data_IF_665613202775
#
_entry.id   IF_665613202775
#
_cell.length_a   1.000
_cell.length_b   1.000
_cell.length_c   1.000
_cell.angle_alpha   90.00
_cell.angle_beta   90.00
_cell.angle_gamma   90.00
#
_symmetry.space_group_name_H-M   'P 1'
#
loop_
_entity.id
_entity.type
_entity.pdbx_description
1 polymer ?
#
# COMPACT_ATOMS: atom_id res chain seq x y z
N UNK A 1 -5.04 -5.15 0.26
CA UNK A 1 -3.40 -5.67 -0.37
C UNK A 1 -2.57 -4.46 -0.76
N UNK A 2 -2.50 -3.10 -0.88
CA UNK A 2 -1.71 -2.48 -0.49
C UNK A 2 -0.69 -2.50 0.44
N UNK A 3 -1.76 -2.62 1.73
CA UNK A 3 -0.81 -2.14 2.64
C UNK A 3 0.11 -4.06 3.59
N UNK A 4 -0.36 -4.94 3.20
CA UNK A 4 0.49 -5.34 3.00
C UNK A 4 1.17 -5.92 1.94
N UNK A 5 1.42 -5.32 1.07
CA UNK A 5 2.79 -5.22 -0.04
C UNK A 5 3.89 -4.08 0.58
N UNK A 6 3.17 -2.91 0.83
CA UNK A 6 4.63 -2.29 2.08
C UNK A 6 4.74 -2.90 3.28
N UNK A 7 4.19 -3.90 4.08
CA UNK A 7 4.67 -4.46 5.15
C UNK A 7 5.79 -5.51 4.81
N UNK A 8 5.33 -6.49 3.69
CA UNK A 8 6.22 -7.50 3.23
C UNK A 8 8.04 -6.54 2.82
N UNK A 9 7.57 -5.85 1.92
CA UNK A 9 8.57 -4.64 1.48
C UNK A 9 9.41 -4.36 3.06
N UNK A 10 8.57 -3.74 3.70
CA UNK A 10 9.40 -3.39 5.43
C UNK A 10 10.20 -3.88 6.26
N UNK A 11 9.46 -5.27 6.24
CA UNK A 11 9.45 -6.49 7.15
C UNK A 11 10.14 -8.09 6.84
N UNK A 12 11.13 -8.37 6.45
CA UNK A 12 11.53 -9.46 6.49
C UNK A 12 10.39 -10.59 6.98
N UNK A 13 10.23 -10.24 8.09
CA UNK A 13 9.40 -11.37 8.92
C UNK A 13 8.17 -11.48 8.67
N UNK A 14 7.11 -10.80 7.71
CA UNK A 14 6.40 -11.01 6.74
C UNK A 14 6.50 -11.40 5.74
N UNK A 15 5.36 -12.31 5.10
CA UNK A 15 5.95 -12.93 3.73
C UNK A 15 4.76 -13.47 2.92
N UNK A 16 5.13 -14.02 1.96
CA UNK A 16 3.58 -14.58 1.30
C UNK A 16 4.09 -16.54 1.45
N UNK A 17 3.14 -17.15 1.22
CA UNK A 17 1.34 -16.70 0.54
C UNK A 17 0.77 -16.34 2.27
N UNK A 18 -0.53 -15.42 1.52
CA UNK A 18 -1.59 -15.01 2.32
C UNK A 18 -2.95 -15.71 1.83
N UNK A 19 -3.37 -15.88 2.88
CA UNK A 19 -5.01 -16.30 2.99
C UNK A 19 -5.85 -15.11 3.22
N UNK A 20 -6.64 -15.31 2.33
CA UNK A 20 -7.96 -13.65 2.30
C UNK A 20 -8.79 -14.17 1.78
N UNK A 21 -9.85 -14.08 2.90
CA UNK A 21 -11.21 -14.09 3.29
C UNK A 21 -12.22 -12.95 2.94
N UNK A 22 -13.22 -13.14 1.76
CA UNK A 22 -14.27 -11.88 1.57
C UNK A 22 -15.11 -12.72 2.11
N UNK A 23 -15.85 -11.76 3.15
CA UNK A 23 -17.67 -12.32 3.73
C UNK A 23 -18.04 -10.95 2.79
N UNK A 24 -19.65 -11.48 2.60
CA UNK A 24 -20.39 -10.55 2.31
C UNK A 24 -21.38 -10.35 3.33
N UNK A 25 -21.51 -8.93 3.88
CA UNK A 25 -22.37 -8.53 4.93
C UNK A 25 -23.48 -9.32 4.89
N UNK A 26 -24.09 -9.99 5.77
CA UNK A 26 -25.40 -10.31 5.79
C UNK A 26 -26.08 -12.04 4.97
N UNK A 27 -24.62 -12.29 4.41
CA UNK A 27 -25.31 -13.12 3.47
C UNK A 27 -25.14 -15.08 3.62
N UNK A 28 -24.85 -14.85 5.07
CA UNK A 28 -24.56 -15.62 6.07
C UNK A 28 -24.55 -17.02 5.23
N UNK A 29 -23.62 -16.58 4.14
CA UNK A 29 -23.12 -17.52 3.30
C UNK A 29 -21.37 -17.57 3.61
N UNK A 30 -20.43 -19.00 3.24
CA UNK A 30 -19.40 -19.11 3.13
C UNK A 30 -18.71 -18.22 2.87
N UNK A 31 -17.86 -17.60 3.81
CA UNK A 31 -16.78 -16.44 2.85
C UNK A 31 -15.66 -16.95 1.63
N UNK A 32 -15.78 -16.24 0.74
CA UNK A 32 -15.12 -16.75 -0.83
C UNK A 32 -13.44 -16.63 -0.10
N UNK A 33 -12.82 -17.55 -0.33
CA UNK A 33 -11.54 -17.49 -0.38
C UNK A 33 -10.43 -17.75 -1.08
N UNK A 34 -9.08 -17.01 -1.07
CA UNK A 34 -7.96 -16.95 -1.97
C UNK A 34 -6.64 -17.24 -1.28
N UNK A 35 -5.66 -17.91 -1.96
CA UNK A 35 -4.57 -17.55 -1.47
C UNK A 35 -3.18 -16.56 -2.69
N UNK A 36 -2.68 -15.58 -1.99
CA UNK A 36 -1.92 -14.99 -3.00
C UNK A 36 -0.84 -15.34 -2.31
N UNK A 37 -0.10 -16.36 -3.54
CA UNK A 37 1.34 -16.74 -3.42
C UNK A 37 2.26 -15.75 -4.00
N UNK A 38 3.81 -16.20 -4.57
CA UNK A 38 4.46 -15.20 -5.35
C UNK A 38 4.18 -15.19 -6.15
N UNK A 39 3.54 -16.49 -6.84
CA UNK A 39 3.27 -16.42 -8.16
C UNK A 39 1.94 -16.21 -8.86
N UNK A 40 1.41 -15.40 -7.93
CA UNK A 40 -0.16 -14.95 -8.34
C UNK A 40 -0.22 -13.63 -8.80
N UNK A 41 -0.63 -13.50 -10.33
CA UNK A 41 -0.47 -12.49 -11.39
C UNK A 41 -0.83 -10.87 -11.05
N UNK A 42 -2.31 -11.53 -10.19
CA UNK A 42 -3.19 -10.33 -9.99
C UNK A 42 -2.33 -9.26 -8.82
N UNK A 43 -1.59 -10.04 -7.93
CA UNK A 43 -0.73 -9.67 -6.91
C UNK A 43 0.64 -8.54 -7.04
N UNK A 44 1.02 -9.20 -8.19
CA UNK A 44 2.51 -8.91 -8.83
C UNK A 44 1.88 -7.60 -9.48
N UNK A 45 0.66 -7.36 -10.43
CA UNK A 45 0.13 -6.28 -10.98
C UNK A 45 -0.05 -5.02 -10.04
N UNK A 46 -0.58 -5.72 -9.21
CA UNK A 46 -1.39 -4.34 -8.31
C UNK A 46 -0.31 -3.91 -7.74
N UNK A 47 0.92 -4.80 -6.74
CA UNK A 47 2.16 -4.02 -6.50
C UNK A 47 2.91 -2.95 -6.99
N UNK A 48 3.14 -3.54 -8.39
CA UNK A 48 3.91 -2.73 -9.22
C UNK A 48 2.81 -1.71 -9.47
N UNK A 49 1.94 -1.34 -10.16
CA UNK A 49 1.22 -0.43 -10.15
C UNK A 49 1.24 0.67 -8.79
N UNK A 50 0.88 0.13 -7.77
CA UNK A 50 0.77 0.67 -6.54
C UNK A 50 2.36 1.62 -6.36
N UNK A 51 3.68 0.75 -6.67
CA UNK A 51 5.05 0.98 -6.50
C UNK A 51 5.22 2.34 -7.89
N UNK A 52 4.62 2.32 -9.02
CA UNK A 52 5.20 3.18 -10.01
C UNK A 52 3.89 4.28 -9.67
N UNK A 53 2.74 4.40 -8.99
CA UNK A 53 1.39 5.61 -8.59
C UNK A 53 2.15 6.29 -7.27
N UNK A 54 3.26 5.81 -6.56
CA UNK A 54 3.89 6.48 -5.44
C UNK A 54 5.05 6.85 -5.78
N UNK A 55 5.62 6.34 -6.81
CA UNK A 55 6.93 7.02 -7.14
C UNK A 55 6.50 8.80 -8.41
N UNK A 56 5.22 8.15 -8.93
CA UNK A 56 4.68 8.94 -9.59
C UNK A 56 4.20 10.72 -9.01
N UNK A 57 3.37 10.16 -7.38
CA UNK A 57 2.91 11.18 -7.04
C UNK A 57 3.85 11.84 -5.93
N UNK A 58 5.17 10.95 -5.77
CA UNK A 58 5.96 12.23 -5.15
C UNK A 58 6.93 12.77 -5.65
N UNK A 59 7.24 12.56 -7.32
CA UNK A 59 7.35 13.64 -8.05
C UNK A 59 6.92 14.67 -8.71
N UNK A 60 5.83 14.36 -8.43
CA UNK A 60 4.67 15.63 -9.05
C UNK A 60 4.55 16.86 -7.44
N UNK A 61 5.12 16.41 -6.45
CA UNK A 61 5.08 17.32 -5.41
C UNK A 61 6.06 18.67 -5.39
N UNK A 62 5.62 19.73 -4.80
CA UNK A 62 6.21 20.76 -5.00
C UNK A 62 7.47 20.91 -4.27
N UNK A 63 8.60 21.62 -5.01
CA UNK A 63 9.96 21.95 -4.32
C UNK A 63 9.64 22.45 -2.78
N UNK A 64 10.54 21.69 -1.58
CA UNK A 64 10.13 22.18 -0.25
C UNK A 64 10.86 23.40 -0.50
N UNK A 65 10.11 24.45 -0.01
CA UNK A 65 10.48 25.84 0.20
C UNK A 65 11.01 25.95 2.06
N UNK A 66 11.66 25.88 2.53
CA UNK A 66 12.48 26.27 3.63
C UNK A 66 12.14 27.47 4.27
N UNK A 67 12.18 28.42 3.66
CA UNK A 67 12.12 29.85 3.72
C UNK A 67 10.75 30.90 4.06
N UNK A 68 9.85 29.99 4.02
CA UNK A 68 8.36 30.76 4.33
C UNK A 68 8.05 30.16 5.68
N UNK A 69 8.78 29.83 6.13
CA UNK A 69 8.27 28.88 7.84
C UNK A 69 9.18 30.31 8.78
N UNK A 70 9.99 30.82 8.63
CA UNK A 70 10.53 31.88 9.31
C UNK A 70 10.08 33.10 9.06
N UNK A 71 8.94 33.40 9.59
CA UNK A 71 9.00 34.97 9.72
C UNK A 71 8.22 35.15 11.43
N UNK A 72 8.60 36.04 12.52
CA UNK A 72 8.23 36.30 12.91
C UNK A 72 6.87 36.22 14.40
N UNK A 73 7.29 35.44 14.81
CA UNK A 73 7.60 35.70 16.51
C UNK A 73 8.17 36.73 16.97
N UNK A 74 8.59 38.00 16.72
CA UNK A 74 8.84 38.90 17.71
C UNK A 74 7.76 40.68 17.47
N UNK A 75 7.40 40.26 18.67
CA UNK A 75 6.69 41.31 19.42
C UNK A 75 7.36 41.08 21.18
#
# INVERSE_FOLDING_TARGET
MVSFDSTIKANLSVGLPLDIHVYEKDSLNPARKGVVDTNNAYYRMISGKWAESLKNSLAALPELNFETDVSTEGD
#
